data_IF_564472745645
#
_entry.id   IF_564472745645
#
_cell.length_a   1.000
_cell.length_b   1.000
_cell.length_c   1.000
_cell.angle_alpha   90.00
_cell.angle_beta   90.00
_cell.angle_gamma   90.00
#
_symmetry.space_group_name_H-M   'P 1'
#
loop_
_entity.id
_entity.type
_entity.pdbx_description
1 polymer ?
#
# COMPACT_ATOMS: atom_id res chain seq x y z
N UNK A 1 49.50 20.06 -2.12
CA UNK A 1 49.80 18.79 -1.82
C UNK A 1 50.45 18.13 -3.18
N UNK A 2 49.47 17.94 -4.65
CA UNK A 2 50.39 16.84 -5.35
C UNK A 2 51.55 17.49 -5.54
N UNK A 3 51.39 19.12 -6.40
CA UNK A 3 52.32 20.14 -6.53
C UNK A 3 53.48 20.52 -5.56
N UNK A 4 53.07 20.43 -4.47
CA UNK A 4 54.27 20.83 -3.83
C UNK A 4 55.18 19.69 -3.21
N UNK A 5 55.04 18.16 -3.71
CA UNK A 5 55.80 17.05 -4.01
C UNK A 5 56.46 17.21 -5.15
N UNK A 6 55.71 17.78 -6.06
CA UNK A 6 56.77 18.17 -7.35
C UNK A 6 57.63 19.03 -7.33
N UNK A 7 57.58 20.42 -6.64
CA UNK A 7 58.05 21.61 -6.32
C UNK A 7 59.03 21.15 -5.36
N UNK A 8 59.13 20.17 -4.26
CA UNK A 8 59.88 19.53 -3.31
C UNK A 8 59.94 20.25 -2.02
N UNK A 9 58.58 21.20 -2.00
CA UNK A 9 58.47 22.22 -1.05
C UNK A 9 57.73 20.99 0.52
N UNK A 10 57.36 19.65 0.35
CA UNK A 10 56.91 18.61 1.11
C UNK A 10 57.65 17.42 0.66
N UNK A 11 58.31 16.73 1.10
CA UNK A 11 59.11 15.38 1.12
C UNK A 11 57.88 14.04 1.35
N UNK A 12 56.58 14.03 1.85
CA UNK A 12 55.98 12.70 2.15
C UNK A 12 54.52 13.75 2.38
N UNK A 13 53.45 13.02 1.33
CA UNK A 13 52.06 13.99 1.99
C UNK A 13 51.33 12.35 2.66
N UNK A 14 50.90 12.35 3.81
CA UNK A 14 50.13 11.26 4.51
C UNK A 14 48.61 12.64 4.45
N UNK A 15 47.79 11.46 4.04
CA UNK A 15 46.81 12.17 3.65
C UNK A 15 45.16 11.07 3.03
N UNK A 16 44.23 11.58 3.11
CA UNK A 16 43.06 10.67 2.32
C UNK A 16 42.93 10.83 0.78
N UNK A 17 44.22 10.29 0.03
CA UNK A 17 44.15 10.64 -1.15
C UNK A 17 43.72 9.61 -1.78
N UNK A 18 42.96 9.22 -2.66
CA UNK A 18 42.54 8.72 -3.75
C UNK A 18 43.90 8.70 -5.27
N UNK A 19 44.30 7.13 -4.93
CA UNK A 19 45.33 6.44 -6.40
C UNK A 19 44.40 6.91 -7.26
N UNK A 20 45.16 7.71 -8.52
CA UNK A 20 44.25 7.89 -9.85
C UNK A 20 45.90 7.84 -11.12
N UNK A 21 45.52 7.36 -12.40
CA UNK A 21 46.44 7.17 -13.46
C UNK A 21 46.92 8.79 -13.11
N UNK A 22 46.09 9.96 -13.46
CA UNK A 22 46.81 11.15 -13.63
C UNK A 22 47.97 11.45 -13.15
N UNK A 23 47.47 11.35 -11.38
CA UNK A 23 48.48 11.35 -10.08
C UNK A 23 49.98 10.94 -10.10
N UNK A 24 49.58 9.63 -10.64
CA UNK A 24 50.81 8.46 -10.49
C UNK A 24 52.02 8.77 -11.85
N UNK A 25 51.64 9.48 -13.09
CA UNK A 25 53.01 9.87 -13.36
C UNK A 25 53.82 10.86 -13.41
N UNK A 26 53.88 11.58 -12.03
CA UNK A 26 53.80 12.57 -11.56
C UNK A 26 54.61 12.34 -10.04
N UNK A 27 53.84 11.92 -9.33
CA UNK A 27 54.30 11.10 -8.02
C UNK A 27 54.09 9.29 -7.84
N UNK A 28 55.21 9.03 -6.98
CA UNK A 28 55.18 7.65 -6.87
C UNK A 28 53.95 7.38 -5.60
N UNK A 29 52.76 6.44 -5.15
CA UNK A 29 52.05 6.11 -3.83
C UNK A 29 52.94 4.57 -3.28
N UNK A 30 52.84 4.17 -2.14
CA UNK A 30 52.93 2.84 -1.86
C UNK A 30 51.24 2.26 -1.75
N UNK A 31 51.75 1.01 -1.35
CA UNK A 31 50.37 0.21 -1.85
C UNK A 31 49.18 0.97 -0.93
N UNK A 32 48.27 0.47 -1.26
CA UNK A 32 47.16 1.13 -0.53
C UNK A 32 46.49 0.42 0.88
N UNK A 33 46.64 1.49 1.82
CA UNK A 33 46.46 1.02 2.98
C UNK A 33 44.62 0.62 3.69
N UNK A 34 43.65 1.25 2.33
CA UNK A 34 42.23 1.71 2.62
C UNK A 34 41.56 1.46 1.06
N UNK A 35 41.08 0.56 1.20
CA UNK A 35 40.24 0.39 -0.14
C UNK A 35 38.59 0.40 -0.06
N UNK A 36 38.54 2.42 -0.47
CA UNK A 36 37.33 2.83 -0.68
C UNK A 36 36.75 2.83 -2.18
N UNK A 37 35.34 2.69 -2.41
CA UNK A 37 34.86 3.44 -3.37
C UNK A 37 33.66 4.79 -3.51
N UNK A 38 32.89 4.87 -4.45
CA UNK A 38 32.22 5.66 -4.59
C UNK A 38 30.76 5.19 -3.86
N UNK A 39 30.17 5.88 -3.01
CA UNK A 39 28.85 5.21 -2.16
C UNK A 39 27.76 6.89 -2.46
N UNK A 40 26.74 6.78 -2.52
CA UNK A 40 25.41 7.47 -2.21
C UNK A 40 25.21 7.77 -0.95
N UNK A 41 25.12 9.10 -0.66
CA UNK A 41 24.86 9.41 0.76
C UNK A 41 23.74 10.50 0.35
N UNK A 42 22.30 9.67 0.64
CA UNK A 42 20.81 9.97 0.98
C UNK A 42 20.34 10.52 2.50
N UNK A 43 19.72 11.46 2.67
CA UNK A 43 19.01 11.30 3.88
C UNK A 43 17.78 10.37 4.09
N UNK A 44 18.18 9.38 5.63
CA UNK A 44 16.97 8.80 5.95
C UNK A 44 15.62 8.80 6.06
N UNK A 45 15.29 8.39 5.02
CA UNK A 45 13.38 8.81 4.98
C UNK A 45 13.02 8.79 6.18
N UNK A 46 11.93 9.72 6.23
CA UNK A 46 11.19 9.62 7.42
C UNK A 46 10.00 8.60 7.03
N UNK A 47 9.55 8.10 8.12
CA UNK A 47 8.44 7.31 8.11
C UNK A 47 7.46 8.10 8.45
N UNK A 48 6.43 7.89 7.36
CA UNK A 48 4.81 8.42 6.83
C UNK A 48 3.82 7.68 8.26
N UNK A 49 3.52 8.76 9.24
CA UNK A 49 2.97 8.02 9.81
C UNK A 49 1.43 7.24 9.57
N UNK A 50 1.14 6.42 10.29
CA UNK A 50 0.28 5.23 10.06
C UNK A 50 -1.08 5.63 9.05
N UNK A 51 -1.66 5.08 8.45
CA UNK A 51 -3.27 5.99 7.55
C UNK A 51 -4.16 5.30 8.33
N UNK A 52 -5.16 5.73 8.97
CA UNK A 52 -6.24 5.30 9.60
C UNK A 52 -6.69 4.51 9.12
N UNK A 53 -7.10 4.41 7.28
CA UNK A 53 -8.02 3.72 6.54
C UNK A 53 -6.76 2.67 6.01
N UNK A 54 -5.91 2.24 6.62
CA UNK A 54 -5.02 1.26 6.13
C UNK A 54 -5.00 0.00 5.79
N UNK A 55 -6.17 -0.82 6.42
CA UNK A 55 -7.08 -1.73 6.26
C UNK A 55 -7.85 -1.93 4.61
N UNK A 56 -8.31 -0.57 4.49
CA UNK A 56 -9.05 -0.57 2.88
C UNK A 56 -8.11 -0.75 1.78
N UNK A 57 -6.96 -0.88 2.12
CA UNK A 57 -5.74 -0.43 1.33
C UNK A 57 -5.94 -1.55 0.21
N UNK A 58 -5.58 -2.77 0.78
CA UNK A 58 -5.96 -3.65 -0.28
C UNK A 58 -6.77 -4.13 -1.08
N UNK A 59 -7.85 -2.85 -1.13
CA UNK A 59 -8.69 -3.13 -2.42
C UNK A 59 -8.99 -1.51 -2.65
N UNK A 60 -8.88 -1.75 -4.26
CA UNK A 60 -9.17 0.04 -5.10
C UNK A 60 -10.10 0.46 -4.47
N UNK A 61 -10.19 1.89 -4.30
CA UNK A 61 -11.04 2.61 -4.63
C UNK A 61 -12.65 2.27 -5.63
N UNK A 62 -12.38 1.46 -6.28
CA UNK A 62 -13.30 1.58 -7.96
C UNK A 62 -13.90 0.35 -7.28
N UNK A 63 -13.06 -0.75 -6.62
CA UNK A 63 -14.12 -1.82 -6.34
C UNK A 63 -14.41 -1.92 -5.30
N UNK A 64 -14.00 -0.89 -3.58
CA UNK A 64 -15.54 -0.51 -3.15
C UNK A 64 -16.48 0.18 -3.78
N UNK A 65 -16.79 0.96 -4.68
CA UNK A 65 -17.95 1.31 -5.50
C UNK A 65 -18.85 0.29 -6.08
N UNK A 66 -17.81 -0.79 -6.82
CA UNK A 66 -18.68 -1.87 -7.18
C UNK A 66 -19.12 -2.93 -5.93
N UNK A 67 -18.48 -2.93 -4.73
CA UNK A 67 -19.22 -3.63 -4.24
C UNK A 67 -20.34 -3.24 -3.69
N UNK A 68 -20.59 -1.68 -2.98
CA UNK A 68 -21.57 -1.04 -2.70
C UNK A 68 -22.59 -0.97 -3.76
N UNK A 69 -22.49 -1.08 -5.27
CA UNK A 69 -23.46 -1.15 -5.95
C UNK A 69 -24.14 -2.46 -6.17
N UNK A 70 -23.10 -3.60 -6.56
CA UNK A 70 -23.64 -4.96 -5.94
C UNK A 70 -24.57 -5.06 -5.01
N UNK A 71 -24.05 -4.63 -3.85
CA UNK A 71 -24.94 -4.99 -2.78
C UNK A 71 -26.59 -4.03 -2.61
N UNK A 72 -26.67 -3.11 -3.58
CA UNK A 72 -28.01 -2.74 -3.55
C UNK A 72 -28.75 -3.29 -5.12
N UNK A 73 -28.04 -3.91 -5.50
CA UNK A 73 -28.65 -4.48 -7.01
C UNK A 73 -29.17 -6.06 -6.64
N UNK A 74 -28.20 -6.76 -5.54
CA UNK A 74 -28.80 -7.99 -4.94
C UNK A 74 -30.09 -7.66 -3.96
N UNK A 75 -29.90 -6.68 -3.44
CA UNK A 75 -30.98 -6.59 -2.37
C UNK A 75 -32.57 -6.24 -2.84
N UNK A 76 -32.06 -5.12 -3.83
CA UNK A 76 -33.48 -4.78 -4.44
C UNK A 76 -34.17 -5.56 -5.51
N UNK A 77 -33.04 -6.32 -5.99
CA UNK A 77 -33.86 -8.09 -6.85
C UNK A 77 -34.18 -8.84 -6.13
N UNK A 78 -33.71 -9.20 -4.72
CA UNK A 78 -34.47 -9.74 -3.64
C UNK A 78 -35.73 -9.10 -3.35
N UNK A 79 -35.88 -7.97 -3.47
CA UNK A 79 -37.07 -7.64 -2.64
C UNK A 79 -38.31 -7.16 -3.73
N UNK A 80 -37.46 -7.25 -5.06
CA UNK A 80 -38.83 -7.69 -6.55
C UNK A 80 -39.46 -9.02 -6.41
N UNK A 81 -38.41 -9.82 -6.14
CA UNK A 81 -38.86 -11.47 -6.30
C UNK A 81 -40.02 -11.83 -5.30
N UNK A 82 -39.29 -11.48 -3.73
CA UNK A 82 -40.31 -11.09 -2.50
C UNK A 82 -41.51 -10.92 -2.79
N UNK A 83 -41.82 -9.62 -3.23
CA UNK A 83 -43.17 -9.38 -3.89
C UNK A 83 -43.93 -9.81 -4.74
N UNK A 84 -43.04 -10.34 -6.42
CA UNK A 84 -44.13 -10.96 -6.81
C UNK A 84 -43.82 -12.84 -6.51
N UNK A 85 -43.54 -13.24 -5.54
CA UNK A 85 -43.74 -14.71 -5.36
C UNK A 85 -45.00 -14.76 -4.23
N UNK A 86 -46.15 -15.47 -4.54
CA UNK A 86 -47.34 -15.66 -4.36
C UNK A 86 -47.08 -16.54 -3.12
N UNK A 87 -45.62 -17.24 -2.88
CA UNK A 87 -45.41 -18.44 -2.01
C UNK A 87 -45.06 -17.97 -0.81
N UNK A 88 -43.95 -16.55 -0.72
CA UNK A 88 -43.47 -16.06 0.02
C UNK A 88 -44.22 -14.77 1.50
N UNK A 89 -46.20 -15.18 0.76
CA UNK A 89 -46.80 -14.24 1.97
C UNK A 89 -47.31 -15.47 2.60
N UNK A 90 -47.31 -15.21 4.31
CA UNK A 90 -48.03 -15.90 4.80
C UNK A 90 -49.07 -15.32 5.95
N UNK A 91 -50.34 -16.20 6.15
CA UNK A 91 -51.27 -15.23 7.19
C UNK A 91 -50.14 -14.94 8.38
N UNK A 92 -50.12 -13.91 8.58
CA UNK A 92 -49.69 -13.20 10.24
C UNK A 92 -50.97 -13.39 10.83
N UNK A 93 -51.22 -13.41 12.56
CA UNK A 93 -52.14 -14.31 13.30
C UNK A 93 -53.26 -12.99 13.22
N UNK A 94 -53.27 -11.93 12.24
CA UNK A 94 -53.94 -10.82 12.37
C UNK A 94 -54.57 -10.89 10.97
N UNK A 95 -55.26 -10.17 10.19
CA UNK A 95 -56.02 -10.74 9.00
C UNK A 95 -55.40 -9.68 7.74
N UNK A 96 -53.87 -10.09 7.99
CA UNK A 96 -53.17 -9.27 6.77
C UNK A 96 -52.18 -10.10 6.65
N UNK A 97 -51.98 -10.31 5.18
CA UNK A 97 -50.51 -10.91 5.02
C UNK A 97 -49.36 -10.70 4.72
N UNK A 98 -48.83 -11.08 5.38
CA UNK A 98 -47.34 -10.54 5.68
C UNK A 98 -46.18 -11.06 4.92
N UNK A 99 -44.98 -10.06 4.88
CA UNK A 99 -44.17 -10.77 3.62
C UNK A 99 -42.61 -10.48 4.80
N UNK A 100 -41.53 -11.26 5.13
CA UNK A 100 -40.48 -11.33 6.12
C UNK A 100 -39.84 -10.02 4.89
N UNK A 101 -39.38 -10.59 3.85
CA UNK A 101 -38.58 -9.55 2.86
C UNK A 101 -39.03 -8.16 2.63
N UNK A 102 -39.24 -7.40 4.04
CA UNK A 102 -39.41 -5.63 3.39
C UNK A 102 -37.90 -5.07 3.20
N UNK A 103 -38.12 -4.29 2.21
CA UNK A 103 -36.96 -2.89 2.04
C UNK A 103 -35.60 -3.43 3.05
N UNK A 104 -36.18 -3.26 4.39
CA UNK A 104 -34.49 -3.26 5.17
C UNK A 104 -34.43 -4.35 5.85
N UNK A 105 -35.12 -5.71 5.96
CA UNK A 105 -35.02 -6.96 5.93
C UNK A 105 -34.51 -7.59 4.76
N UNK A 106 -34.56 -7.11 3.36
CA UNK A 106 -33.48 -7.58 2.51
C UNK A 106 -32.24 -7.03 2.13
N UNK A 107 -32.27 -6.16 2.72
CA UNK A 107 -31.04 -5.06 3.36
C UNK A 107 -30.04 -5.74 4.23
N UNK A 108 -30.64 -6.02 5.28
CA UNK A 108 -30.06 -6.54 6.24
C UNK A 108 -29.97 -8.20 5.94
N UNK A 109 -30.42 -8.83 5.14
CA UNK A 109 -30.39 -10.14 4.94
C UNK A 109 -28.66 -9.91 3.79
N UNK A 110 -28.72 -9.25 3.04
CA UNK A 110 -28.23 -9.50 2.07
C UNK A 110 -26.23 -8.72 2.96
N UNK A 111 -26.25 -8.31 3.78
CA UNK A 111 -25.20 -7.57 4.94
C UNK A 111 -24.74 -8.88 5.38
N UNK A 112 -25.84 -10.00 6.22
CA UNK A 112 -25.98 -11.21 6.62
C UNK A 112 -25.11 -12.55 5.68
N UNK A 113 -25.48 -12.34 4.73
CA UNK A 113 -25.07 -13.51 3.80
C UNK A 113 -23.52 -12.61 3.22
N UNK A 114 -23.23 -11.38 2.96
CA UNK A 114 -21.92 -11.19 2.72
C UNK A 114 -21.03 -11.47 3.88
N UNK A 115 -21.03 -11.11 4.88
CA UNK A 115 -20.46 -11.07 6.25
C UNK A 115 -20.31 -12.58 6.76
N UNK A 116 -21.13 -13.97 5.81
CA UNK A 116 -21.15 -15.14 6.54
C UNK A 116 -21.68 -15.54 7.22
N UNK A 117 -22.69 -14.66 8.06
CA UNK A 117 -23.09 -14.68 9.50
C UNK A 117 -24.51 -15.64 9.68
N UNK A 118 -24.49 -15.76 8.58
CA UNK A 118 -25.88 -17.05 8.28
C UNK A 118 -25.15 -18.28 8.68
N UNK A 119 -25.85 -18.53 10.22
CA UNK A 119 -26.15 -20.12 11.08
C UNK A 119 -27.73 -20.31 10.60
#
# INVERSE_FOLDING_TARGET
>A
MVGELIERKAELAVAGMSITYKREKVIDFTKPFLNLGITILYKKPMKKPPKLFSFLSPLTSEVWVYIIAAYLVVSFMLYIIARLSPYEWYESGSDELDNQFTVLNSLWFTIGCLMQQGK
#
